data_IF_867208046077
#
_entry.id   IF_867208046077
#
_cell.length_a   1.000
_cell.length_b   1.000
_cell.length_c   1.000
_cell.angle_alpha   90.00
_cell.angle_beta   90.00
_cell.angle_gamma   90.00
#
_symmetry.space_group_name_H-M   'P 1'
#
loop_
_entity.id
_entity.type
_entity.pdbx_description
1 polymer ?
#
# COMPACT_ATOMS: atom_id res chain seq x y z
N UNK A 1 28.46 -16.17 -10.93
CA UNK A 1 27.08 -15.98 -10.45
C UNK A 1 26.27 -16.55 -11.33
N UNK A 2 26.22 -16.44 -12.79
CA UNK A 2 24.93 -17.05 -13.43
C UNK A 2 24.99 -18.67 -13.56
N UNK A 3 26.72 -18.90 -13.68
CA UNK A 3 26.81 -19.92 -13.91
C UNK A 3 26.29 -21.38 -12.59
N UNK A 4 26.05 -20.61 -11.08
CA UNK A 4 25.34 -21.30 -10.14
C UNK A 4 23.88 -21.05 -10.64
N UNK A 5 23.27 -20.23 -11.31
CA UNK A 5 21.97 -20.71 -11.74
C UNK A 5 21.17 -21.30 -12.76
N UNK A 6 22.23 -21.47 -13.56
CA UNK A 6 22.36 -22.69 -14.20
C UNK A 6 22.15 -24.08 -14.32
N UNK A 7 22.37 -24.02 -13.06
CA UNK A 7 22.36 -25.94 -12.26
C UNK A 7 20.98 -26.04 -12.05
N UNK A 8 19.82 -25.15 -12.63
CA UNK A 8 18.35 -25.65 -12.52
C UNK A 8 18.31 -25.60 -13.74
N UNK A 9 17.60 -26.26 -14.65
CA UNK A 9 16.97 -26.69 -15.52
C UNK A 9 15.76 -25.49 -16.00
N UNK A 10 15.17 -25.48 -15.47
CA UNK A 10 14.02 -24.49 -15.84
C UNK A 10 14.01 -22.99 -15.10
N UNK A 11 14.75 -22.35 -14.99
CA UNK A 11 15.00 -21.17 -14.23
C UNK A 11 15.57 -20.32 -15.33
N UNK A 12 14.44 -19.40 -16.12
CA UNK A 12 14.78 -18.29 -17.00
C UNK A 12 16.13 -17.44 -16.14
N UNK A 13 16.70 -16.83 -17.08
CA UNK A 13 17.95 -15.43 -16.57
C UNK A 13 17.47 -14.90 -17.52
N UNK A 14 17.23 -13.33 -17.37
CA UNK A 14 17.04 -12.05 -17.94
C UNK A 14 18.07 -11.46 -17.70
N UNK A 15 18.50 -10.65 -18.68
CA UNK A 15 19.94 -9.63 -18.83
C UNK A 15 18.68 -8.18 -19.14
N UNK A 16 18.43 -7.59 -18.64
CA UNK A 16 17.59 -6.23 -18.84
C UNK A 16 18.61 -5.17 -19.37
N UNK A 17 18.51 -5.11 -21.23
CA UNK A 17 19.85 -4.07 -21.25
C UNK A 17 19.09 -2.47 -20.71
N UNK A 18 19.80 -1.75 -21.00
CA UNK A 18 19.23 0.14 -20.72
C UNK A 18 17.83 0.01 -21.86
N UNK A 19 17.14 0.65 -21.91
CA UNK A 19 15.94 1.27 -22.43
C UNK A 19 15.03 2.04 -22.14
N UNK A 20 14.74 2.81 -22.79
CA UNK A 20 14.26 4.07 -22.64
C UNK A 20 12.35 3.64 -22.16
N UNK A 21 11.71 4.13 -21.33
CA UNK A 21 10.33 3.79 -21.17
C UNK A 21 9.14 4.78 -21.72
N UNK A 22 8.32 4.13 -22.18
CA UNK A 22 7.77 5.51 -22.28
C UNK A 22 6.67 5.88 -20.96
N UNK A 23 6.72 7.56 -20.94
CA UNK A 23 5.35 7.80 -19.95
C UNK A 23 4.11 8.21 -19.94
N UNK A 24 3.30 7.08 -21.47
CA UNK A 24 1.93 6.89 -21.03
C UNK A 24 1.83 5.64 -21.23
N UNK A 25 0.69 4.85 -21.02
CA UNK A 25 0.42 3.37 -21.47
C UNK A 25 -1.18 3.34 -22.12
N UNK A 26 -1.14 2.03 -22.53
CA UNK A 26 -2.31 1.75 -23.22
C UNK A 26 -2.91 0.33 -22.49
N UNK A 27 -4.47 0.46 -22.12
CA UNK A 27 -5.45 -1.29 -22.02
C UNK A 27 -6.26 -1.20 -23.38
N UNK A 28 -6.11 -2.02 -23.40
CA UNK A 28 -6.61 -3.01 -24.78
C UNK A 28 -8.13 -3.30 -24.10
N UNK A 29 -9.20 -2.84 -25.24
CA UNK A 29 -10.40 -2.55 -24.86
C UNK A 29 -11.11 -3.09 -26.07
N UNK A 30 -12.77 -3.18 -25.80
CA UNK A 30 -13.18 -4.11 -26.83
C UNK A 30 -13.43 -2.97 -28.20
N UNK A 31 -13.01 -3.57 -29.16
CA UNK A 31 -12.72 -2.71 -30.15
C UNK A 31 -11.61 -1.20 -30.48
N UNK A 32 -10.87 -1.36 -29.57
CA UNK A 32 -10.08 -0.17 -29.17
C UNK A 32 -8.71 -0.41 -28.49
N UNK A 33 -8.29 1.13 -27.91
CA UNK A 33 -7.38 1.32 -26.72
C UNK A 33 -7.58 2.27 -25.71
N UNK A 34 -7.45 1.90 -24.33
CA UNK A 34 -7.49 3.46 -23.54
C UNK A 34 -5.90 3.93 -23.60
N UNK A 35 -5.81 5.18 -24.09
CA UNK A 35 -4.84 5.91 -23.84
C UNK A 35 -4.56 6.67 -22.45
N UNK A 36 -3.76 6.54 -21.56
CA UNK A 36 -3.19 7.61 -20.98
C UNK A 36 -1.70 7.95 -20.03
N UNK A 37 -2.02 8.90 -19.61
CA UNK A 37 -0.34 8.67 -18.79
C UNK A 37 0.08 7.50 -17.79
N UNK A 38 0.85 7.66 -17.43
CA UNK A 38 1.78 6.29 -16.64
C UNK A 38 1.51 7.26 -15.26
N UNK A 39 0.80 6.72 -14.16
CA UNK A 39 1.44 7.24 -12.91
C UNK A 39 3.05 6.93 -12.26
N UNK A 40 3.59 7.78 -12.26
CA UNK A 40 4.51 8.08 -12.17
C UNK A 40 5.24 8.83 -10.44
N UNK A 41 4.05 9.50 -10.05
CA UNK A 41 4.37 10.08 -8.43
C UNK A 41 4.99 9.07 -7.65
N UNK A 42 5.98 9.56 -6.90
CA UNK A 42 6.16 8.79 -5.74
C UNK A 42 5.91 9.72 -4.37
N UNK A 43 5.68 9.56 -3.50
CA UNK A 43 5.37 10.49 -2.09
C UNK A 43 6.97 10.47 -1.88
N UNK A 44 6.82 11.70 -0.80
CA UNK A 44 8.24 12.30 -0.54
C UNK A 44 7.56 12.45 1.39
N UNK A 45 8.55 12.52 2.08
CA UNK A 45 8.18 12.65 3.55
C UNK A 45 7.70 13.84 3.85
N UNK A 46 8.08 14.95 3.41
CA UNK A 46 7.91 16.28 3.09
C UNK A 46 6.62 16.40 2.69
N UNK A 47 5.62 16.08 1.76
CA UNK A 47 4.22 15.73 0.95
C UNK A 47 3.51 15.06 1.85
N UNK A 48 3.89 13.85 3.00
CA UNK A 48 3.00 13.42 3.98
C UNK A 48 2.64 14.72 5.13
N UNK A 49 1.28 14.65 4.89
CA UNK A 49 0.57 15.51 5.95
C UNK A 49 0.14 15.03 7.47
N UNK A 50 0.58 15.00 8.43
CA UNK A 50 -0.07 14.12 9.66
C UNK A 50 -1.51 14.71 10.04
N UNK A 51 -2.40 13.96 10.08
CA UNK A 51 -3.81 14.40 10.18
C UNK A 51 -4.46 13.85 11.24
N UNK A 52 -3.66 13.36 12.34
CA UNK A 52 -3.74 12.90 13.84
C UNK A 52 -3.20 13.84 14.67
N UNK A 53 -3.70 14.05 15.87
CA UNK A 53 -2.51 14.23 17.33
C UNK A 53 -1.08 13.71 17.44
N UNK A 54 -1.03 12.46 17.15
CA UNK A 54 -0.24 11.59 17.07
C UNK A 54 0.51 11.59 15.69
N UNK A 55 1.79 12.43 15.59
CA UNK A 55 2.58 12.31 14.21
C UNK A 55 3.37 10.68 14.49
N UNK A 56 3.73 10.39 13.30
CA UNK A 56 4.22 9.48 13.35
C UNK A 56 5.90 9.65 12.93
N UNK A 57 6.54 8.59 13.58
CA UNK A 57 8.05 8.47 13.89
C UNK A 57 8.37 8.52 12.25
N UNK A 58 9.84 8.81 12.22
CA UNK A 58 10.86 8.71 11.06
C UNK A 58 10.92 7.22 10.62
N UNK A 59 10.79 6.21 11.40
CA UNK A 59 10.88 5.10 10.92
C UNK A 59 9.76 4.63 10.47
N UNK A 60 8.19 4.83 11.17
CA UNK A 60 6.84 4.81 10.36
C UNK A 60 6.89 5.79 9.04
N UNK A 61 7.42 6.30 9.09
CA UNK A 61 7.24 7.29 7.68
C UNK A 61 7.79 6.34 6.41
N UNK A 62 9.54 6.41 6.93
CA UNK A 62 10.17 5.03 5.97
C UNK A 62 8.85 4.03 5.70
N UNK A 63 8.65 3.44 6.21
CA UNK A 63 7.79 2.03 6.08
C UNK A 63 6.19 2.50 5.75
N UNK A 64 5.71 3.84 5.85
CA UNK A 64 4.05 4.30 5.47
C UNK A 64 5.21 4.19 3.61
N UNK A 65 6.25 5.22 3.51
CA UNK A 65 6.96 5.51 2.01
C UNK A 65 6.98 4.00 0.96
N UNK A 66 6.98 3.29 1.94
CA UNK A 66 7.54 1.72 1.50
C UNK A 66 6.52 0.92 1.37
N UNK A 67 5.46 1.38 1.76
CA UNK A 67 3.98 0.50 1.68
C UNK A 67 3.51 1.28 0.87
N UNK A 68 3.77 2.09 0.45
CA UNK A 68 2.72 3.45 -0.26
C UNK A 68 3.45 2.93 -1.80
N UNK A 69 4.49 2.72 -2.19
CA UNK A 69 4.98 2.39 -3.23
C UNK A 69 4.52 1.11 -3.47
N UNK A 70 4.40 0.38 -2.81
CA UNK A 70 3.85 -1.11 -2.82
C UNK A 70 2.18 -1.22 -3.45
N UNK A 71 1.00 -0.94 -2.67
CA UNK A 71 -0.22 -0.46 -3.05
C UNK A 71 -0.25 -0.02 -4.49
N UNK A 72 0.83 1.22 -4.75
CA UNK A 72 0.71 1.78 -6.22
C UNK A 72 0.69 0.57 -7.69
N UNK A 73 1.73 -0.40 -7.07
CA UNK A 73 2.38 -1.20 -7.70
C UNK A 73 0.64 -2.40 -8.24
N UNK A 74 0.00 -2.79 -6.90
CA UNK A 74 -1.17 -3.71 -6.72
C UNK A 74 -2.08 -2.95 -7.41
N UNK A 75 -3.05 -4.04 -7.75
CA UNK A 75 -4.38 -4.28 -8.47
C UNK A 75 -5.48 -3.99 -7.26
N UNK A 76 -6.31 -2.58 -7.55
CA UNK A 76 -6.95 -2.14 -6.49
C UNK A 76 -8.29 -2.92 -6.31
N UNK A 77 -8.80 -3.15 -5.26
CA UNK A 77 -8.65 -2.48 -4.09
C UNK A 77 -7.60 -3.09 -3.30
N UNK A 78 -6.58 -2.53 -2.86
CA UNK A 78 -5.37 -3.08 -2.11
C UNK A 78 -5.33 -2.36 -0.99
N UNK A 79 -4.88 -3.00 0.40
CA UNK A 79 -4.37 -3.21 1.54
C UNK A 79 -2.62 -3.78 1.56
N UNK A 80 -1.69 -3.04 1.99
CA UNK A 80 -0.58 -3.19 2.42
C UNK A 80 0.05 -2.97 3.70
N UNK A 81 0.62 -3.70 4.24
CA UNK A 81 0.99 -4.23 5.64
C UNK A 81 2.62 -4.46 5.56
N UNK A 82 3.37 -3.32 6.20
CA UNK A 82 4.73 -3.44 6.22
C UNK A 82 5.03 -2.86 7.22
N UNK A 83 6.19 -3.50 7.59
CA UNK A 83 7.53 -3.38 8.84
C UNK A 83 9.02 -3.28 8.62
N UNK A 84 9.55 -2.36 9.21
CA UNK A 84 11.05 -2.30 8.56
C UNK A 84 11.77 -2.47 7.16
N UNK A 85 10.74 -1.94 6.63
CA UNK A 85 10.83 -1.73 4.83
C UNK A 85 10.66 -3.37 4.51
N UNK A 86 9.75 -4.14 5.05
CA UNK A 86 9.45 -5.39 4.52
C UNK A 86 8.49 -5.27 4.52
N UNK A 87 7.73 -5.80 3.21
CA UNK A 87 6.30 -6.44 3.11
C UNK A 87 5.97 -7.53 4.13
N UNK A 88 4.87 -7.30 4.74
CA UNK A 88 4.16 -8.26 5.81
C UNK A 88 3.52 -9.34 5.33
N UNK A 89 2.28 -8.71 4.95
CA UNK A 89 1.13 -9.54 4.12
C UNK A 89 0.51 -8.09 2.93
N UNK A 90 -0.27 -8.74 2.17
CA UNK A 90 -1.19 -7.74 1.40
C UNK A 90 -2.26 -8.28 0.76
N UNK A 91 -3.20 -7.80 1.17
CA UNK A 91 -4.69 -7.96 -0.17
C UNK A 91 -5.05 -7.55 -1.51
N UNK A 92 -5.59 -7.78 -2.49
CA UNK A 92 -5.04 -6.98 -3.34
C UNK A 92 -5.92 -7.84 -4.77
N UNK A 93 -7.16 -6.94 -5.43
CA UNK A 93 -7.61 -7.43 -6.46
C UNK A 93 -8.91 -7.40 -5.49
N UNK A 94 -9.41 -7.16 -4.47
CA UNK A 94 -10.44 -6.93 -3.57
C UNK A 94 -11.87 -6.10 -4.29
N UNK A 95 -13.06 -6.80 -4.33
CA UNK A 95 -13.93 -5.86 -4.09
C UNK A 95 -14.12 -4.58 -2.76
N UNK A 96 -13.69 -5.24 -1.85
CA UNK A 96 -14.03 -4.13 -0.26
C UNK A 96 -12.65 -4.31 0.15
N UNK A 97 -12.09 -2.93 0.98
CA UNK A 97 -10.97 -3.11 1.18
C UNK A 97 -11.20 -3.31 2.65
N UNK A 98 -12.09 -3.75 3.14
CA UNK A 98 -12.28 -4.86 4.81
C UNK A 98 -11.59 -5.74 4.47
N UNK A 99 -12.67 -6.61 3.43
CA UNK A 99 -11.89 -7.42 3.03
C UNK A 99 -10.29 -7.87 2.04
N UNK A 100 -9.70 -7.31 1.70
CA UNK A 100 -7.93 -6.93 1.56
C UNK A 100 -7.48 -7.15 2.41
N UNK A 101 -8.18 -5.92 3.70
CA UNK A 101 -6.93 -6.10 4.83
C UNK A 101 -7.45 -7.68 5.82
N UNK A 102 -8.50 -7.87 5.40
CA UNK A 102 -8.48 -9.11 6.39
C UNK A 102 -7.89 -10.64 5.53
N UNK A 103 -7.81 -10.24 4.23
CA UNK A 103 -7.00 -10.96 3.84
C UNK A 103 -5.52 -10.80 3.89
N UNK A 104 -4.72 -9.75 4.13
CA UNK A 104 -3.63 -8.99 4.43
C UNK A 104 -2.89 -9.62 5.89
N UNK A 105 -4.15 -9.40 6.80
CA UNK A 105 -3.77 -10.47 7.95
C UNK A 105 -4.09 -11.78 8.47
N UNK A 106 -5.25 -12.56 8.39
CA UNK A 106 -5.02 -14.26 8.08
C UNK A 106 -3.79 -14.67 7.08
N UNK A 107 -3.55 -13.62 5.84
CA UNK A 107 -1.68 -14.05 5.62
C UNK A 107 -0.55 -13.90 6.30
N UNK A 108 -0.55 -12.66 6.92
CA UNK A 108 0.50 -12.84 7.88
C UNK A 108 0.66 -13.47 8.85
N UNK A 109 -0.52 -13.46 9.44
CA UNK A 109 -0.92 -14.83 10.81
C UNK A 109 -0.68 -16.49 10.22
N UNK A 110 -0.84 -16.60 8.76
CA UNK A 110 -0.28 -17.98 8.82
C UNK A 110 0.97 -18.01 8.17
N UNK A 111 1.52 -16.94 8.31
CA UNK A 111 3.28 -17.17 7.86
C UNK A 111 3.58 -16.69 9.12
N UNK A 112 3.06 -16.75 10.15
CA UNK A 112 3.89 -16.56 11.84
C UNK A 112 4.38 -14.74 11.75
N UNK A 113 3.77 -13.78 11.17
CA UNK A 113 4.19 -12.72 11.00
C UNK A 113 3.98 -11.59 12.50
N UNK A 114 4.34 -11.31 13.25
CA UNK A 114 3.65 -10.29 13.70
C UNK A 114 3.15 -8.60 13.89
N UNK A 115 2.13 -8.19 13.51
CA UNK A 115 1.76 -7.53 13.39
C UNK A 115 1.92 -5.68 14.40
N UNK A 116 2.19 -5.92 15.43
CA UNK A 116 2.28 -5.37 16.34
C UNK A 116 3.39 -3.79 15.91
N UNK A 117 3.29 -2.84 15.84
CA UNK A 117 3.84 -1.73 15.30
C UNK A 117 4.08 -1.63 14.10
N UNK A 118 3.39 -2.58 13.09
CA UNK A 118 3.26 -2.54 11.40
C UNK A 118 2.83 -1.62 11.45
N UNK A 119 2.75 -1.04 9.93
CA UNK A 119 2.46 0.22 9.16
C UNK A 119 1.32 -0.53 7.81
N UNK A 120 -0.42 0.15 7.84
CA UNK A 120 -0.82 0.47 6.93
C UNK A 120 -1.01 1.31 5.61
N UNK A 121 -1.24 0.50 4.52
CA UNK A 121 -1.08 2.27 3.42
C UNK A 121 -2.44 1.15 2.51
N UNK A 122 -3.00 2.21 2.33
CA UNK A 122 -4.33 1.59 1.17
C UNK A 122 -4.07 3.01 0.08
N UNK A 123 -4.62 2.13 -0.96
CA UNK A 123 -4.28 3.04 -2.53
C UNK A 123 -5.49 3.86 -3.14
N UNK A 124 -6.31 4.30 -1.97
CA UNK A 124 -7.55 4.54 -1.86
C UNK A 124 -7.96 5.23 -0.68
N UNK A 125 -9.12 5.96 -0.80
CA UNK A 125 -9.61 6.80 0.96
C UNK A 125 -10.44 5.62 1.53
N UNK A 126 -10.65 5.86 3.22
CA UNK A 126 -11.09 4.99 3.53
C UNK A 126 -12.34 5.78 3.96
N UNK A 127 -13.87 5.02 3.84
CA UNK A 127 -15.06 5.34 3.38
C UNK A 127 -15.64 5.70 4.73
N UNK A 128 -15.24 4.57 5.86
CA UNK A 128 -15.46 4.50 7.20
C UNK A 128 -14.34 4.23 7.83
N UNK A 129 -14.32 4.37 9.25
CA UNK A 129 -13.32 3.69 10.14
C UNK A 129 -12.94 2.19 10.39
N UNK A 130 -13.76 1.09 9.94
CA UNK A 130 -14.01 -0.17 9.91
C UNK A 130 -12.31 -0.68 9.63
N UNK A 131 -11.43 0.12 8.85
CA UNK A 131 -10.76 -0.69 8.10
C UNK A 131 -9.31 -0.56 9.17
N UNK A 132 -9.40 1.04 9.45
CA UNK A 132 -8.63 2.14 10.60
C UNK A 132 -8.57 0.46 12.31
N UNK A 133 -9.99 0.39 12.63
CA UNK A 133 -10.66 -0.40 13.74
C UNK A 133 -9.80 -1.78 13.66
N UNK A 134 -9.80 -2.59 12.77
CA UNK A 134 -9.39 -4.00 12.41
C UNK A 134 -8.10 -3.75 11.94
N UNK A 135 -7.38 -2.90 11.95
CA UNK A 135 -6.14 -2.92 11.57
C UNK A 135 -5.54 -2.54 12.93
N UNK A 136 -6.29 -1.49 13.83
CA UNK A 136 -5.28 -1.42 15.21
C UNK A 136 -5.89 -2.48 16.05
N UNK A 137 -7.12 -3.72 16.09
CA UNK A 137 -7.16 -4.86 16.72
C UNK A 137 -5.77 -5.44 16.72
N UNK A 138 -5.75 -5.21 15.65
CA UNK A 138 -4.01 -6.70 14.98
C UNK A 138 -2.71 -5.91 15.31
N UNK A 139 -2.43 -4.37 15.81
CA UNK A 139 -1.43 -3.76 16.72
C UNK A 139 -0.67 -3.16 15.68
N UNK A 140 -1.86 -2.90 14.59
CA UNK A 140 -1.17 -1.48 13.46
C UNK A 140 -1.36 -0.25 14.57
N UNK A 141 -0.11 0.05 14.20
CA UNK A 141 0.11 1.72 15.08
C UNK A 141 -0.01 2.89 13.97
N UNK A 142 0.11 2.76 12.50
CA UNK A 142 0.52 3.91 11.58
C UNK A 142 -0.28 3.36 10.23
N UNK A 143 -0.84 4.60 10.03
CA UNK A 143 -1.71 4.49 8.64
C UNK A 143 -1.69 5.53 7.47
N UNK A 144 -1.24 4.87 6.13
CA UNK A 144 -1.18 6.18 4.82
C UNK A 144 -2.36 6.05 4.00
N UNK A 145 -3.15 7.33 3.68
CA UNK A 145 -4.01 6.74 2.62
C UNK A 145 -4.29 8.15 1.92
N UNK A 146 -4.73 8.34 0.62
CA UNK A 146 -5.04 9.78 0.11
C UNK A 146 -6.02 10.93 0.96
N UNK A 147 -7.03 10.39 1.43
CA UNK A 147 -7.61 11.16 2.04
C UNK A 147 -8.55 11.43 0.86
N UNK A 148 -10.05 12.16 1.24
CA UNK A 148 -11.11 12.94 0.35
C UNK A 148 -12.35 11.78 0.68
N UNK A 149 -12.59 11.29 2.19
CA UNK A 149 -13.90 11.22 2.16
C UNK A 149 -14.68 12.25 2.72
N UNK A 150 -15.81 12.36 2.68
CA UNK A 150 -16.73 12.91 3.37
C UNK A 150 -16.92 12.29 5.02
N UNK A 151 -16.42 11.69 4.75
CA UNK A 151 -16.11 11.19 6.50
C UNK A 151 -14.72 10.35 6.78
N UNK A 152 -13.63 11.85 6.69
CA UNK A 152 -12.14 11.13 6.84
C UNK A 152 -12.43 11.66 8.27
N UNK A 153 -13.19 12.23 9.16
CA UNK A 153 -13.33 12.88 10.46
C UNK A 153 -13.01 11.10 11.58
N UNK A 154 -14.38 10.53 10.70
CA UNK A 154 -14.53 9.25 11.68
C UNK A 154 -13.46 8.58 11.89
N UNK A 155 -12.77 8.13 10.80
CA UNK A 155 -11.31 7.41 10.27
C UNK A 155 -9.99 8.19 11.54
N UNK A 156 -10.10 9.84 11.40
CA UNK A 156 -8.80 10.40 11.87
C UNK A 156 -9.28 10.36 13.70
N UNK A 157 -10.80 10.52 14.18
CA UNK A 157 -11.24 10.57 15.38
C UNK A 157 -10.84 9.47 16.06
N UNK A 158 -10.94 7.99 15.29
CA UNK A 158 -10.87 6.66 16.08
C UNK A 158 -9.66 6.93 16.55
N UNK A 159 -8.04 7.36 14.99
CA UNK A 159 -7.11 7.30 15.20
C UNK A 159 -6.40 7.79 16.44
N UNK A 160 -7.28 8.97 16.51
CA UNK A 160 -6.55 9.85 17.73
C UNK A 160 -7.00 9.21 19.20
N UNK A 161 -8.15 8.68 19.58
CA UNK A 161 -8.85 8.13 20.64
C UNK A 161 -8.16 6.53 20.57
N UNK A 162 -7.51 5.79 19.78
CA UNK A 162 -6.45 4.47 19.97
C UNK A 162 -5.05 5.33 19.86
N UNK A 163 -4.38 6.36 19.93
CA UNK A 163 -2.85 6.60 19.70
C UNK A 163 -2.75 5.74 18.72
N UNK A 164 -2.94 6.27 17.60
CA UNK A 164 -2.66 5.74 15.94
C UNK A 164 -2.00 6.87 15.08
N UNK A 165 -1.20 6.93 14.90
CA UNK A 165 -0.51 8.26 13.82
C UNK A 165 -1.33 7.85 12.19
N UNK A 166 -1.51 8.74 11.81
CA UNK A 166 -2.20 8.79 10.34
C UNK A 166 -1.71 10.22 9.39
N UNK A 167 -1.47 9.52 7.86
CA UNK A 167 -0.87 10.72 7.30
C UNK A 167 -1.73 10.81 6.06
N UNK A 168 -2.21 12.01 5.52
CA UNK A 168 -2.71 12.10 4.03
C UNK A 168 -1.56 12.12 3.10
N UNK A 169 -2.04 11.73 2.13
CA UNK A 169 -1.31 11.68 0.80
C UNK A 169 -1.67 12.78 -0.70
N UNK A 170 -2.62 12.93 -0.36
CA UNK A 170 -3.84 13.61 -1.28
C UNK A 170 -4.02 12.84 -2.95
N UNK A 171 -3.09 11.74 -2.73
CA UNK A 171 -3.02 11.48 -4.15
C UNK A 171 -3.26 9.70 -4.20
N UNK A 172 -4.40 9.78 -4.84
CA UNK A 172 -5.07 7.98 -4.98
C UNK A 172 -4.07 7.23 -6.64
N UNK A 173 -3.72 5.78 -5.46
CA UNK A 173 -2.85 4.94 -7.25
C UNK A 173 -3.97 4.16 -7.23
N UNK A 174 -4.64 4.33 -7.60
CA UNK A 174 -6.11 3.22 -8.38
C UNK A 174 -5.46 2.61 -9.00
N UNK A 175 -5.40 1.39 -9.85
CA UNK A 175 -4.75 -0.38 -10.86
C UNK A 175 -5.56 -0.80 -10.80
N UNK A 176 -6.69 -1.87 -12.27
CA UNK A 176 -7.42 -2.62 -12.47
C UNK A 176 -6.06 -3.39 -12.77
#
# INVERSE_FOLDING_TARGET
VVDIFQSKKNRIILVRKNAKTANYQFRSVLNGVLYQDRDLKQEKADELKPVTNLEPTDKQIEDLLFANKLVKQSKSNTIVLAKNKQLIASGVGETSRVDALKHAIEKAESFGFDLKGAVMSSDAYFPFADSVEIAHGVGVDCVIQPGGSVRDQDTIDFCNDHGMAMVFTGTRHFKH
#
